data_IF_123572962785
#
_entry.id   IF_123572962785
#
_cell.length_a   1.000
_cell.length_b   1.000
_cell.length_c   1.000
_cell.angle_alpha   90.00
_cell.angle_beta   90.00
_cell.angle_gamma   90.00
#
_symmetry.space_group_name_H-M   'P 1'
#
loop_
_entity.id
_entity.type
_entity.pdbx_description
1 polymer ?
#
# COMPACT_ATOMS: atom_id res chain seq x y z
N UNK A 1 1.08 52.17 -35.21
CA UNK A 1 -0.09 52.76 -35.41
C UNK A 1 -1.09 52.94 -33.71
N UNK A 2 -1.79 53.72 -33.91
CA UNK A 2 -2.59 54.05 -32.05
C UNK A 2 -3.97 54.63 -32.32
N UNK A 3 -4.65 53.58 -31.88
CA UNK A 3 -6.06 53.74 -32.30
C UNK A 3 -7.41 53.28 -30.99
N UNK A 4 -8.14 54.40 -31.04
CA UNK A 4 -9.29 54.26 -30.24
C UNK A 4 -10.40 54.02 -31.07
N UNK A 5 -11.33 53.28 -30.30
CA UNK A 5 -12.45 52.44 -31.61
C UNK A 5 -12.23 50.99 -31.86
N UNK A 6 -13.18 51.04 -33.04
CA UNK A 6 -13.24 50.31 -33.51
C UNK A 6 -12.47 49.72 -34.96
N UNK A 7 -11.37 48.69 -35.25
CA UNK A 7 -10.85 48.06 -36.22
C UNK A 7 -11.82 47.11 -36.94
N UNK A 8 -12.58 47.08 -38.07
CA UNK A 8 -13.21 46.30 -38.54
C UNK A 8 -12.24 45.02 -39.35
N UNK A 9 -11.50 45.55 -40.11
CA UNK A 9 -10.35 44.37 -40.89
C UNK A 9 -9.08 45.35 -41.15
N UNK A 10 -8.12 44.41 -40.75
CA UNK A 10 -6.25 45.25 -40.70
C UNK A 10 -5.57 43.64 -41.30
N UNK A 11 -4.78 43.38 -42.49
CA UNK A 11 -4.73 42.76 -42.93
C UNK A 11 -2.70 42.57 -42.34
N UNK A 12 -2.12 43.82 -42.14
CA UNK A 12 -1.05 43.82 -41.74
C UNK A 12 -0.68 45.00 -40.97
N UNK A 13 0.22 44.81 -40.00
CA UNK A 13 1.00 45.68 -38.68
C UNK A 13 2.53 45.22 -38.66
N UNK A 14 3.40 45.90 -39.08
CA UNK A 14 4.76 45.63 -39.26
C UNK A 14 5.70 45.71 -38.30
N UNK A 15 5.23 46.97 -37.29
CA UNK A 15 6.11 47.57 -36.39
C UNK A 15 5.40 47.57 -34.83
N UNK A 16 4.82 48.71 -34.70
CA UNK A 16 3.95 48.48 -33.23
C UNK A 16 2.31 49.01 -33.05
N UNK A 17 1.43 48.57 -32.97
CA UNK A 17 0.19 48.55 -32.76
C UNK A 17 -0.13 49.09 -31.23
N UNK A 18 -0.71 49.82 -30.93
CA UNK A 18 -1.36 50.26 -29.24
C UNK A 18 -2.99 50.92 -29.78
N UNK A 19 -3.73 49.54 -29.20
CA UNK A 19 -5.23 50.22 -29.58
C UNK A 19 -5.98 50.26 -28.13
N UNK A 20 -7.01 50.45 -28.31
CA UNK A 20 -8.14 50.97 -26.76
C UNK A 20 -9.49 50.84 -27.69
N UNK A 21 -10.09 49.60 -27.88
CA UNK A 21 -11.38 49.04 -28.50
C UNK A 21 -11.42 47.72 -28.82
N UNK A 22 -12.23 47.64 -30.05
CA UNK A 22 -12.89 46.27 -30.26
C UNK A 22 -11.89 46.29 -31.75
N UNK A 23 -10.97 44.99 -32.01
CA UNK A 23 -10.48 44.36 -33.34
C UNK A 23 -11.45 43.47 -33.46
N UNK A 24 -12.09 43.25 -34.57
CA UNK A 24 -12.78 42.37 -35.21
C UNK A 24 -11.97 41.32 -35.74
N UNK A 25 -11.05 42.03 -36.53
CA UNK A 25 -9.65 40.76 -37.98
C UNK A 25 -8.48 41.66 -37.58
N UNK A 26 -7.75 41.08 -37.34
CA UNK A 26 -6.36 41.15 -37.87
C UNK A 26 -5.47 40.14 -38.24
N UNK A 27 -5.35 39.43 -39.10
CA UNK A 27 -4.22 38.72 -40.13
C UNK A 27 -3.11 38.66 -39.10
N UNK A 28 -2.29 39.61 -39.44
CA UNK A 28 -0.97 39.61 -38.90
C UNK A 28 -0.30 40.87 -38.33
N UNK A 29 0.38 40.61 -37.09
CA UNK A 29 1.39 41.82 -36.37
C UNK A 29 2.76 40.80 -35.81
N UNK A 30 4.00 41.53 -36.99
CA UNK A 30 4.89 41.22 -36.94
C UNK A 30 5.78 41.27 -35.73
N UNK A 31 5.80 42.55 -34.77
CA UNK A 31 6.65 43.02 -33.99
C UNK A 31 5.76 43.43 -32.55
N UNK A 32 4.95 43.97 -32.69
CA UNK A 32 4.45 44.56 -31.05
C UNK A 32 2.51 44.83 -31.12
N UNK A 33 2.40 44.04 -30.58
CA UNK A 33 0.93 44.46 -30.53
C UNK A 33 0.36 44.80 -28.54
N UNK A 34 -0.36 45.77 -28.23
CA UNK A 34 -0.87 45.88 -27.63
C UNK A 34 -2.04 46.51 -27.29
N UNK A 35 -3.08 46.02 -26.40
CA UNK A 35 -4.43 46.07 -26.63
C UNK A 35 -4.99 46.53 -25.48
N UNK A 36 -6.08 47.31 -25.13
CA UNK A 36 -7.21 47.40 -24.15
C UNK A 36 -8.70 47.01 -24.58
N UNK A 37 -9.17 46.12 -24.56
CA UNK A 37 -10.32 45.85 -25.45
C UNK A 37 -9.96 44.14 -25.84
N UNK A 38 -11.39 44.01 -26.68
CA UNK A 38 -12.25 42.76 -27.22
C UNK A 38 -11.17 42.17 -29.01
N UNK A 39 -10.59 41.49 -28.39
CA UNK A 39 -9.86 40.77 -29.78
C UNK A 39 -10.95 39.83 -30.45
N UNK A 40 -11.22 40.16 -31.53
CA UNK A 40 -12.62 38.67 -32.39
C UNK A 40 -11.62 37.55 -32.67
N UNK A 41 -10.79 38.06 -33.76
CA UNK A 41 -9.72 36.52 -34.48
C UNK A 41 -8.21 37.74 -34.77
N UNK A 42 -7.52 36.98 -34.39
CA UNK A 42 -6.32 37.34 -34.57
C UNK A 42 -5.37 36.06 -35.31
N UNK A 43 -4.86 36.07 -36.79
CA UNK A 43 -4.52 34.71 -37.00
C UNK A 43 -3.27 34.81 -36.08
N UNK A 44 -2.07 35.69 -36.65
CA UNK A 44 -0.37 35.68 -36.23
C UNK A 44 0.21 36.79 -35.43
N UNK A 45 0.72 36.61 -34.52
CA UNK A 45 1.15 37.11 -33.64
C UNK A 45 2.94 37.03 -33.92
N UNK A 46 3.84 37.07 -34.51
CA UNK A 46 5.09 37.39 -34.16
C UNK A 46 5.99 37.04 -33.33
N UNK A 47 5.98 38.29 -32.73
CA UNK A 47 6.98 38.64 -31.67
C UNK A 47 6.26 38.89 -30.20
N UNK A 48 5.37 40.21 -30.04
CA UNK A 48 5.11 40.43 -28.59
C UNK A 48 3.86 40.77 -28.88
N UNK A 49 2.66 40.30 -27.86
CA UNK A 49 1.58 40.39 -27.68
C UNK A 49 1.26 40.19 -26.25
N UNK A 50 0.74 41.97 -25.87
CA UNK A 50 0.43 42.35 -24.67
C UNK A 50 -1.14 42.70 -24.72
N UNK A 51 -2.20 41.94 -24.33
CA UNK A 51 -3.78 41.80 -24.06
C UNK A 51 -4.26 41.86 -22.97
N UNK A 52 -5.58 43.10 -22.79
CA UNK A 52 -6.68 43.67 -21.66
C UNK A 52 -7.84 43.14 -21.80
N UNK A 53 -8.46 42.02 -21.04
CA UNK A 53 -9.89 42.03 -21.47
C UNK A 53 -10.05 40.65 -21.98
N UNK A 54 -10.10 40.78 -23.21
CA UNK A 54 -10.25 38.98 -24.26
C UNK A 54 -10.29 38.97 -25.56
N UNK A 55 -9.48 37.84 -25.52
CA UNK A 55 -9.18 37.46 -27.16
C UNK A 55 -9.80 35.92 -27.40
N UNK A 56 -11.02 36.27 -28.30
CA UNK A 56 -12.10 34.67 -28.83
C UNK A 56 -11.64 34.09 -29.45
N UNK A 57 -10.65 35.07 -30.40
CA UNK A 57 -9.84 32.92 -31.09
C UNK A 57 -8.82 34.49 -31.92
N UNK A 58 -7.31 33.27 -31.13
CA UNK A 58 -5.85 33.10 -31.73
C UNK A 58 -5.19 32.41 -32.29
N UNK A 59 -4.98 31.98 -33.22
CA UNK A 59 -4.66 31.46 -34.16
C UNK A 59 -3.11 30.98 -33.46
N UNK A 60 -2.11 31.50 -33.71
CA UNK A 60 -0.85 31.56 -33.51
C UNK A 60 0.14 32.55 -32.96
N UNK A 61 0.43 32.45 -31.65
CA UNK A 61 1.65 33.68 -31.10
C UNK A 61 3.19 32.74 -31.22
N UNK A 62 4.11 33.41 -32.13
CA UNK A 62 5.18 32.52 -31.77
C UNK A 62 6.11 32.54 -30.76
N UNK A 63 6.30 33.95 -30.18
CA UNK A 63 7.69 34.31 -29.00
C UNK A 63 7.15 34.48 -27.60
N UNK A 64 6.34 35.66 -27.43
CA UNK A 64 5.57 36.13 -26.36
C UNK A 64 4.31 36.51 -26.25
N UNK A 65 3.10 35.81 -25.66
CA UNK A 65 2.33 36.36 -24.96
C UNK A 65 1.83 36.73 -23.68
N UNK A 66 1.13 37.88 -23.13
CA UNK A 66 0.86 38.25 -21.81
C UNK A 66 -0.80 38.16 -21.97
N UNK A 67 -1.40 38.19 -21.09
CA UNK A 67 -2.66 38.57 -21.06
C UNK A 67 -2.97 38.57 -19.69
N UNK A 68 -3.90 39.23 -19.64
CA UNK A 68 -4.65 39.57 -18.25
C UNK A 68 -6.09 39.77 -18.91
N UNK A 69 -7.00 38.64 -18.83
CA UNK A 69 -8.24 38.31 -18.73
C UNK A 69 -8.48 37.07 -19.80
N UNK A 70 -9.41 37.07 -20.42
CA UNK A 70 -9.88 35.83 -21.14
C UNK A 70 -9.39 35.39 -22.20
N UNK A 71 -9.16 34.12 -22.67
CA UNK A 71 -9.09 33.57 -23.58
C UNK A 71 -9.52 31.97 -24.20
N UNK A 72 -10.75 32.26 -25.12
CA UNK A 72 -11.79 31.68 -25.33
C UNK A 72 -10.85 30.27 -26.30
N UNK A 73 -10.15 30.75 -27.38
CA UNK A 73 -9.37 29.35 -28.21
C UNK A 73 -8.07 30.79 -28.38
N UNK A 74 -7.32 29.47 -27.85
CA UNK A 74 -5.58 29.68 -28.33
C UNK A 74 -4.98 28.26 -29.42
N UNK A 75 -5.15 28.52 -30.35
CA UNK A 75 -4.24 27.13 -31.21
C UNK A 75 -3.27 27.18 -30.55
N UNK A 76 -1.84 27.43 -31.03
CA UNK A 76 -0.78 27.67 -30.66
C UNK A 76 0.22 28.71 -30.05
N UNK A 77 0.69 28.67 -29.17
CA UNK A 77 2.07 29.18 -28.56
C UNK A 77 3.44 28.34 -28.34
N UNK A 78 4.04 29.13 -28.83
CA UNK A 78 5.04 28.19 -29.27
C UNK A 78 6.50 28.49 -28.29
N UNK A 79 6.34 29.64 -27.84
CA UNK A 79 7.56 29.94 -26.78
C UNK A 79 7.31 30.51 -25.61
N UNK A 80 6.75 31.23 -25.12
CA UNK A 80 6.49 31.69 -23.72
C UNK A 80 4.75 32.51 -24.15
N UNK A 81 4.30 31.41 -22.92
CA UNK A 81 2.62 32.70 -22.47
C UNK A 81 2.63 32.67 -20.87
N UNK A 82 2.34 34.39 -20.71
CA UNK A 82 1.95 34.35 -19.41
C UNK A 82 0.62 35.10 -19.51
N UNK A 83 -0.29 33.87 -18.28
CA UNK A 83 -1.35 34.76 -18.02
C UNK A 83 -2.11 34.52 -16.98
N UNK A 84 -2.86 36.03 -16.53
CA UNK A 84 -3.90 35.76 -15.51
C UNK A 84 -5.37 35.98 -15.77
N UNK A 85 -5.95 35.39 -15.58
CA UNK A 85 -7.21 34.74 -16.29
C UNK A 85 -7.67 33.59 -16.67
N UNK A 86 -9.08 33.42 -17.43
CA UNK A 86 -9.30 32.14 -17.94
C UNK A 86 -9.04 31.65 -19.61
N UNK A 87 -8.77 30.72 -19.71
CA UNK A 87 -8.14 29.67 -20.66
C UNK A 87 -9.32 28.91 -21.20
N UNK A 88 -10.60 29.47 -22.04
CA UNK A 88 -11.34 28.00 -22.44
C UNK A 88 -10.62 26.92 -23.09
N UNK A 89 -9.76 27.29 -24.43
CA UNK A 89 -9.12 25.99 -25.10
C UNK A 89 -7.91 26.76 -25.44
N UNK A 90 -7.00 25.53 -25.01
CA UNK A 90 -5.68 25.77 -25.69
C UNK A 90 -4.94 24.55 -26.09
N UNK A 91 -4.96 24.57 -27.59
CA UNK A 91 -4.52 23.48 -28.46
C UNK A 91 -2.90 22.95 -28.07
N UNK A 92 -2.16 23.79 -27.83
CA UNK A 92 -0.66 23.91 -28.00
C UNK A 92 0.05 24.47 -27.39
N UNK A 93 0.89 24.38 -26.60
CA UNK A 93 1.63 25.03 -25.76
C UNK A 93 3.41 24.45 -25.74
N UNK A 94 4.05 24.75 -26.98
CA UNK A 94 5.65 23.85 -26.99
C UNK A 94 6.47 24.21 -26.06
N UNK A 95 6.88 25.16 -25.54
CA UNK A 95 7.97 25.58 -24.32
C UNK A 95 7.52 26.16 -23.02
N UNK A 96 7.14 27.32 -22.75
CA UNK A 96 6.58 27.90 -21.75
C UNK A 96 5.14 28.59 -21.13
N UNK A 97 4.64 27.53 -20.39
CA UNK A 97 3.19 28.49 -19.67
C UNK A 97 3.20 28.31 -18.47
N UNK A 98 3.48 29.87 -18.15
CA UNK A 98 2.25 30.33 -16.74
C UNK A 98 1.03 30.58 -16.74
N UNK A 99 0.43 30.31 -15.54
CA UNK A 99 -1.17 30.76 -15.90
C UNK A 99 -1.12 30.90 -14.63
N UNK A 100 -2.21 31.70 -13.89
CA UNK A 100 -3.25 31.85 -12.85
C UNK A 100 -4.21 31.57 -12.87
N UNK A 101 -5.50 30.90 -12.51
CA UNK A 101 -6.99 30.72 -12.30
C UNK A 101 -7.05 29.47 -13.12
N UNK A 102 -7.53 29.66 -14.29
CA UNK A 102 -8.50 28.55 -14.87
C UNK A 102 -8.45 27.94 -16.34
N UNK A 103 -7.51 26.83 -16.33
CA UNK A 103 -7.50 26.41 -17.60
C UNK A 103 -8.54 25.38 -17.81
N UNK A 104 -9.40 25.50 -19.08
CA UNK A 104 -10.96 24.42 -18.83
C UNK A 104 -9.62 23.44 -19.64
N UNK A 105 -9.85 24.06 -20.85
CA UNK A 105 -9.29 22.42 -21.61
C UNK A 105 -7.50 22.74 -22.59
N UNK A 106 -6.62 21.83 -22.13
CA UNK A 106 -5.41 22.25 -22.79
C UNK A 106 -5.21 20.58 -23.74
N UNK A 107 -5.02 20.71 -24.89
CA UNK A 107 -4.08 19.19 -25.22
C UNK A 107 -3.15 18.93 -24.72
N UNK A 108 -2.08 19.79 -25.11
CA UNK A 108 -0.82 19.62 -25.20
C UNK A 108 0.08 20.65 -24.57
N UNK A 109 1.07 20.38 -23.81
CA UNK A 109 2.28 20.80 -22.98
C UNK A 109 3.57 20.46 -23.16
N UNK A 110 4.51 20.74 -23.63
CA UNK A 110 5.35 19.84 -24.07
C UNK A 110 6.58 19.94 -23.28
N UNK A 111 6.94 21.26 -22.87
CA UNK A 111 8.13 21.12 -22.14
C UNK A 111 7.84 21.89 -20.57
N UNK A 112 7.50 23.00 -20.54
CA UNK A 112 6.74 23.17 -19.18
C UNK A 112 5.68 24.08 -18.73
N UNK A 113 4.97 23.52 -17.75
CA UNK A 113 3.74 23.98 -17.24
C UNK A 113 4.13 24.60 -15.45
N UNK A 114 3.77 25.34 -15.29
CA UNK A 114 3.30 26.15 -13.64
C UNK A 114 1.97 26.98 -14.20
N UNK A 115 1.29 26.05 -13.67
CA UNK A 115 -0.31 26.80 -13.19
C UNK A 115 -0.60 26.75 -11.70
N UNK A 116 -1.76 27.46 -11.16
CA UNK A 116 -1.75 27.68 -9.66
C UNK A 116 -3.52 28.08 -10.34
N UNK A 117 -4.34 27.28 -9.17
CA UNK A 117 -6.01 27.21 -9.39
C UNK A 117 -6.32 25.52 -10.14
N UNK A 118 -6.92 25.70 -11.28
CA UNK A 118 -7.69 24.48 -12.04
C UNK A 118 -7.33 24.67 -13.30
N UNK A 119 -7.41 23.22 -13.71
CA UNK A 119 -6.90 22.36 -14.62
C UNK A 119 -7.82 21.32 -14.59
N UNK A 120 -9.48 22.02 -15.63
CA UNK A 120 -10.19 20.44 -15.71
C UNK A 120 -9.64 19.92 -16.29
N UNK A 121 -9.01 20.01 -17.98
CA UNK A 121 -8.88 18.80 -18.83
C UNK A 121 -7.46 19.01 -19.52
N UNK A 122 -6.48 18.16 -19.34
CA UNK A 122 -5.32 17.93 -19.99
C UNK A 122 -5.18 17.01 -20.28
N UNK A 123 -4.78 16.99 -21.49
CA UNK A 123 -4.45 15.74 -22.17
C UNK A 123 -2.93 15.04 -22.70
N UNK A 124 -2.34 16.04 -22.63
CA UNK A 124 -0.86 15.80 -22.71
C UNK A 124 -0.02 16.53 -21.99
N UNK A 125 1.11 16.15 -20.88
CA UNK A 125 2.29 17.10 -20.26
C UNK A 125 3.47 16.09 -20.48
N UNK A 126 4.73 16.18 -21.49
CA UNK A 126 5.38 15.67 -22.10
C UNK A 126 6.96 15.24 -20.61
N UNK A 127 6.95 17.17 -20.40
CA UNK A 127 8.39 17.20 -19.85
C UNK A 127 8.29 17.77 -18.14
N UNK A 128 7.41 19.17 -17.90
CA UNK A 128 7.12 19.40 -16.34
C UNK A 128 6.34 20.06 -16.17
N UNK A 129 5.57 19.19 -15.16
CA UNK A 129 4.07 20.03 -14.66
C UNK A 129 4.88 20.40 -12.98
N UNK A 130 3.82 21.45 -12.83
CA UNK A 130 4.17 21.89 -11.59
C UNK A 130 3.11 22.97 -11.23
N UNK A 131 2.24 22.12 -10.45
CA UNK A 131 0.65 22.36 -9.94
C UNK A 131 0.15 22.76 -8.76
N UNK A 132 -0.28 24.12 -8.28
CA UNK A 132 -0.82 24.15 -7.33
C UNK A 132 -2.09 24.54 -7.57
N UNK A 133 -3.35 23.26 -6.60
CA UNK A 133 -4.84 23.42 -7.00
C UNK A 133 -5.56 22.00 -7.39
N UNK A 134 -6.55 22.23 -7.87
CA UNK A 134 -7.17 21.08 -8.25
C UNK A 134 -7.00 20.45 -9.96
N UNK A 135 -6.59 19.63 -10.07
CA UNK A 135 -6.37 18.92 -11.44
C UNK A 135 -7.88 17.87 -11.90
N UNK A 136 -8.84 18.14 -12.28
CA UNK A 136 -10.12 17.35 -12.41
C UNK A 136 -9.57 15.98 -13.58
N UNK A 137 -9.14 16.32 -14.61
CA UNK A 137 -8.42 15.06 -15.49
C UNK A 137 -6.93 15.26 -15.91
N UNK A 138 -6.24 14.32 -15.96
CA UNK A 138 -5.25 13.92 -16.58
C UNK A 138 -5.02 12.71 -17.49
N UNK A 139 -4.76 12.85 -18.88
CA UNK A 139 -4.49 11.68 -19.12
C UNK A 139 -2.90 10.97 -19.25
N UNK A 140 -2.23 11.79 -19.81
CA UNK A 140 -1.02 11.35 -19.71
C UNK A 140 0.37 12.40 -19.65
N UNK A 141 0.46 12.07 -18.81
CA UNK A 141 1.77 12.65 -18.27
C UNK A 141 3.13 11.60 -18.01
N UNK A 142 4.01 12.27 -18.54
CA UNK A 142 5.48 11.31 -18.94
C UNK A 142 6.57 11.96 -18.37
N UNK A 143 6.75 12.49 -17.63
CA UNK A 143 8.38 12.78 -16.96
C UNK A 143 8.25 13.38 -15.68
N UNK A 144 7.91 14.58 -15.05
CA UNK A 144 8.46 14.90 -13.40
C UNK A 144 7.09 16.25 -13.16
N UNK A 145 6.06 15.36 -12.70
CA UNK A 145 4.89 15.96 -11.97
C UNK A 145 5.28 16.61 -10.50
N UNK A 146 4.68 17.45 -10.38
CA UNK A 146 4.78 17.93 -8.79
C UNK A 146 3.52 18.78 -9.19
N UNK A 147 2.69 18.05 -8.20
CA UNK A 147 1.13 18.44 -7.58
C UNK A 147 0.84 18.66 -6.05
N UNK A 148 0.67 20.23 -5.66
CA UNK A 148 -0.23 20.49 -4.41
C UNK A 148 -1.35 20.42 -4.90
N UNK A 149 -2.50 19.54 -3.83
CA UNK A 149 -3.55 19.83 -3.89
C UNK A 149 -4.48 18.35 -4.20
N UNK A 150 -5.59 18.58 -5.04
CA UNK A 150 -6.57 17.53 -5.41
C UNK A 150 -6.20 17.44 -6.91
N UNK A 151 -6.41 15.82 -7.48
CA UNK A 151 -6.22 14.99 -8.55
C UNK A 151 -7.45 14.46 -8.53
N UNK A 152 -8.45 14.85 -9.35
CA UNK A 152 -9.85 13.20 -9.42
C UNK A 152 -9.20 12.26 -10.05
N UNK A 153 -8.75 12.69 -11.69
CA UNK A 153 -8.28 11.35 -12.46
C UNK A 153 -7.17 11.72 -12.89
N UNK A 154 -6.05 10.87 -12.81
CA UNK A 154 -5.23 10.84 -13.48
C UNK A 154 -4.72 9.53 -14.10
N UNK A 155 -4.82 9.22 -15.58
CA UNK A 155 -4.63 7.50 -16.11
C UNK A 155 -3.12 6.89 -16.33
N UNK A 156 -2.23 8.08 -16.69
CA UNK A 156 -0.87 7.52 -16.64
C UNK A 156 -0.02 8.72 -16.39
N UNK A 157 1.21 8.19 -16.00
CA UNK A 157 2.19 8.56 -15.30
C UNK A 157 3.14 8.20 -15.51
N UNK A 158 4.06 7.96 -16.53
CA UNK A 158 5.03 7.20 -16.89
C UNK A 158 6.63 6.97 -15.86
N UNK A 159 7.06 8.23 -16.04
CA UNK A 159 8.52 8.59 -14.94
C UNK A 159 8.30 9.19 -13.49
N UNK A 160 8.08 10.39 -12.96
CA UNK A 160 8.01 10.73 -11.87
C UNK A 160 6.78 11.47 -11.05
N UNK A 161 6.18 11.39 -10.28
CA UNK A 161 5.18 12.35 -9.51
C UNK A 161 4.98 12.25 -7.97
N UNK A 162 5.07 13.16 -7.59
CA UNK A 162 5.43 14.18 -6.23
C UNK A 162 4.14 14.58 -6.32
N UNK A 163 3.15 14.25 -5.25
CA UNK A 163 1.87 14.72 -4.47
C UNK A 163 2.28 15.03 -3.28
N UNK A 164 1.35 16.14 -2.87
CA UNK A 164 0.83 16.28 -1.68
C UNK A 164 -0.80 16.90 -1.37
N UNK A 165 -1.21 16.16 -1.03
CA UNK A 165 -2.96 16.17 -1.30
C UNK A 165 -3.83 14.75 -1.29
N UNK A 166 -4.64 15.15 -2.32
CA UNK A 166 -5.51 13.82 -2.41
C UNK A 166 -5.75 13.49 -3.87
N UNK A 167 -5.64 12.38 -4.20
CA UNK A 167 -5.83 11.58 -5.57
C UNK A 167 -7.18 10.48 -5.26
N UNK A 168 -8.02 11.12 -6.09
CA UNK A 168 -9.22 10.59 -6.12
C UNK A 168 -9.23 8.91 -6.75
N UNK A 169 -8.56 9.16 -8.08
CA UNK A 169 -8.52 7.78 -8.83
C UNK A 169 -7.15 7.83 -9.54
N UNK A 170 -6.13 6.90 -9.54
CA UNK A 170 -5.26 6.92 -10.24
C UNK A 170 -4.91 5.59 -11.03
N UNK A 171 -4.87 4.88 -12.59
CA UNK A 171 -4.78 3.98 -12.89
C UNK A 171 -3.49 3.88 -13.24
N UNK A 172 -2.48 4.17 -13.79
CA UNK A 172 -1.24 3.92 -13.63
C UNK A 172 -0.30 4.67 -13.47
N UNK A 173 0.64 3.81 -12.55
CA UNK A 173 2.24 4.59 -12.44
C UNK A 173 3.05 3.65 -13.07
N UNK A 174 3.75 3.98 -13.80
CA UNK A 174 4.73 3.02 -14.15
C UNK A 174 6.80 3.36 -13.26
N UNK A 175 6.81 4.08 -13.07
CA UNK A 175 8.04 4.54 -12.40
C UNK A 175 8.28 4.77 -10.74
N UNK A 176 7.85 6.01 -10.31
CA UNK A 176 7.87 6.45 -9.11
C UNK A 176 7.05 7.07 -8.60
N UNK A 177 6.45 6.74 -7.96
CA UNK A 177 5.53 7.83 -7.03
C UNK A 177 5.94 7.82 -5.77
N UNK A 178 5.67 9.51 -5.26
CA UNK A 178 5.55 9.72 -3.82
C UNK A 178 4.31 10.51 -3.18
N UNK A 179 3.78 10.21 -2.48
CA UNK A 179 2.83 10.73 -2.43
C UNK A 179 2.59 11.23 -0.73
N UNK A 180 2.24 12.33 -0.43
CA UNK A 180 2.02 12.68 1.33
C UNK A 180 0.24 13.08 1.14
N UNK A 181 -0.25 11.95 1.84
CA UNK A 181 -1.64 12.05 1.95
C UNK A 181 -2.19 11.22 1.11
N UNK A 182 -3.65 11.26 0.60
CA UNK A 182 -4.77 10.17 0.85
C UNK A 182 -5.03 9.95 -1.06
N UNK A 183 -4.96 8.34 -1.04
CA UNK A 183 -4.78 7.86 -2.50
C UNK A 183 -6.18 7.13 -2.46
N UNK A 184 -7.14 7.44 -3.20
CA UNK A 184 -8.45 6.82 -2.70
C UNK A 184 -8.50 5.01 -3.80
N UNK A 185 -8.07 5.34 -4.76
CA UNK A 185 -8.11 4.24 -5.88
C UNK A 185 -7.33 4.37 -6.89
N UNK A 186 -6.00 2.97 -6.68
CA UNK A 186 -5.25 2.86 -7.59
C UNK A 186 -4.79 1.72 -8.45
N UNK A 187 -4.97 1.69 -9.03
CA UNK A 187 -5.27 0.74 -9.72
C UNK A 187 -3.73 -0.72 -10.13
N UNK A 188 -3.10 0.49 -10.78
CA UNK A 188 -1.56 -0.10 -10.98
C UNK A 188 -0.33 1.13 -10.60
N UNK A 189 0.50 0.16 -9.63
CA UNK A 189 2.24 0.71 -9.34
C UNK A 189 2.96 -0.32 -9.98
N UNK A 190 3.81 -0.54 -11.20
CA UNK A 190 4.74 -1.38 -11.50
C UNK A 190 6.14 -1.19 -10.88
N UNK A 191 7.01 -0.43 -10.41
CA UNK A 191 8.28 0.04 -9.95
C UNK A 191 8.73 0.48 -8.27
N UNK A 192 8.09 2.16 -7.97
CA UNK A 192 8.21 2.54 -6.65
C UNK A 192 6.93 3.22 -6.64
N UNK A 193 6.40 2.88 -5.29
CA UNK A 193 5.43 3.50 -4.53
C UNK A 193 6.23 4.03 -3.26
N UNK A 194 5.94 5.37 -2.66
CA UNK A 194 5.84 5.77 -1.28
C UNK A 194 5.29 6.36 -1.07
N UNK A 195 4.32 5.71 0.31
CA UNK A 195 3.25 6.93 0.53
C UNK A 195 3.10 7.14 2.18
N UNK A 196 2.82 8.34 2.47
CA UNK A 196 2.68 8.89 3.90
C UNK A 196 1.31 8.82 3.85
N UNK A 197 0.20 8.47 4.50
CA UNK A 197 -1.26 8.21 4.43
C UNK A 197 -1.63 7.58 4.67
N UNK A 198 -3.11 7.35 4.17
CA UNK A 198 -4.38 6.24 3.64
C UNK A 198 -3.46 6.46 1.87
N UNK A 199 -4.83 4.66 2.12
CA UNK A 199 -4.39 4.34 0.55
C UNK A 199 -5.81 3.55 0.97
N UNK A 200 -7.00 4.03 -0.06
CA UNK A 200 -8.40 3.05 0.51
C UNK A 200 -8.14 1.69 -0.43
N UNK A 201 -7.76 1.72 -1.71
CA UNK A 201 -7.56 0.63 -2.18
C UNK A 201 -6.31 0.92 -3.30
N UNK A 202 -5.84 -0.67 -2.76
CA UNK A 202 -5.07 -0.76 -4.42
C UNK A 202 -4.81 -2.05 -4.91
N UNK A 203 -5.09 -2.21 -5.93
CA UNK A 203 -5.37 -3.31 -6.29
C UNK A 203 -3.76 -3.82 -6.83
N UNK A 204 -3.14 -3.38 -7.95
CA UNK A 204 -0.87 -4.32 -8.00
C UNK A 204 -0.46 -3.17 -7.59
N UNK A 205 0.67 -4.04 -6.37
CA UNK A 205 1.65 -3.40 -6.90
C UNK A 205 3.32 -4.45 -7.10
N UNK A 206 3.84 -4.14 -7.91
CA UNK A 206 4.61 -5.43 -8.85
C UNK A 206 5.82 -5.30 -7.91
N UNK A 207 6.56 -4.44 -7.90
CA UNK A 207 8.09 -4.34 -7.49
C UNK A 207 8.20 -3.72 -5.50
N UNK A 208 7.74 -2.71 -5.67
CA UNK A 208 8.47 -2.06 -4.32
C UNK A 208 7.15 -0.66 -3.76
N UNK A 209 6.94 -1.56 -2.41
CA UNK A 209 6.14 -0.77 -1.90
C UNK A 209 6.20 0.13 -0.39
N UNK A 210 6.65 0.89 0.13
CA UNK A 210 6.57 1.54 1.03
C UNK A 210 5.83 2.43 1.67
N UNK A 211 4.71 1.87 2.59
CA UNK A 211 4.09 2.95 3.02
C UNK A 211 4.11 3.18 4.87
N UNK A 212 3.58 4.40 5.11
CA UNK A 212 4.16 4.93 6.11
C UNK A 212 2.24 5.17 6.70
N UNK A 213 1.27 4.66 7.34
CA UNK A 213 0.02 5.09 7.52
C UNK A 213 -0.75 3.53 7.48
N UNK A 214 -2.17 3.86 6.79
CA UNK A 214 -3.09 2.92 6.51
C UNK A 214 -3.24 2.02 5.35
N UNK A 215 -3.67 1.50 4.74
CA UNK A 215 -3.92 0.35 3.69
C UNK A 215 -5.38 -0.38 4.02
N UNK A 216 -6.22 0.46 3.63
CA UNK A 216 -7.96 -0.43 4.07
C UNK A 216 -8.29 -1.72 2.88
N UNK A 217 -7.46 -2.07 1.47
CA UNK A 217 -7.52 -2.69 1.01
C UNK A 217 -6.56 -3.06 -0.10
N UNK A 218 -5.93 -4.20 0.06
CA UNK A 218 -4.57 -4.60 -1.17
C UNK A 218 -4.65 -5.84 -1.57
N UNK A 219 -5.02 -6.12 -3.06
CA UNK A 219 -5.29 -7.50 -3.67
C UNK A 219 -4.08 -8.02 -4.13
N UNK A 220 -3.17 -7.35 -4.43
CA UNK A 220 -1.66 -8.11 -4.89
C UNK A 220 -0.70 -7.38 -4.61
N UNK A 221 0.64 -8.06 -3.93
CA UNK A 221 1.71 -7.36 -3.89
C UNK A 221 2.71 -8.59 -4.37
N UNK A 222 3.51 -8.18 -5.79
CA UNK A 222 4.33 -9.43 -5.60
C UNK A 222 5.65 -9.55 -5.56
N UNK A 223 6.18 -8.35 -5.14
CA UNK A 223 7.76 -8.82 -4.84
C UNK A 223 8.19 -7.74 -3.48
N UNK A 224 8.32 -6.36 -2.99
CA UNK A 224 8.43 -6.36 -1.74
C UNK A 224 7.56 -5.13 -1.35
N UNK A 225 6.67 -5.60 -0.05
CA UNK A 225 6.08 -4.37 0.77
C UNK A 225 6.76 -4.04 1.94
N UNK A 226 7.05 -2.58 2.70
CA UNK A 226 6.89 -2.35 4.15
C UNK A 226 6.27 -1.69 4.33
N UNK A 227 5.07 -1.82 5.33
CA UNK A 227 4.79 -1.19 5.90
C UNK A 227 4.79 -0.67 7.21
N UNK A 228 4.85 0.37 7.82
CA UNK A 228 4.14 0.87 9.25
C UNK A 228 3.50 1.48 9.20
N UNK A 229 2.15 0.74 10.62
CA UNK A 229 0.93 1.42 10.26
C UNK A 229 -0.05 -0.04 10.57
N UNK A 230 -1.31 0.68 9.92
CA UNK A 230 -2.47 -1.14 9.82
C UNK A 230 -2.59 -1.09 8.39
N UNK A 231 -2.51 -2.57 7.87
CA UNK A 231 -3.44 -3.26 6.89
C UNK A 231 -5.21 -3.94 6.92
N UNK A 232 -5.34 -3.29 6.69
CA UNK A 232 -7.13 -3.73 6.98
C UNK A 232 -7.32 -4.91 5.97
N UNK A 233 -6.60 -5.14 4.95
CA UNK A 233 -7.18 -6.54 4.00
C UNK A 233 -5.92 -6.47 3.03
N UNK A 234 -5.58 -7.51 3.15
CA UNK A 234 -4.50 -7.93 2.21
C UNK A 234 -4.59 -9.35 2.07
N UNK A 235 -4.90 -9.69 0.41
CA UNK A 235 -5.17 -11.03 -0.18
C UNK A 235 -4.19 -11.59 -0.50
N UNK A 236 -3.28 -11.16 -1.62
CA UNK A 236 -2.08 -11.75 -1.68
C UNK A 236 -0.54 -11.38 -1.87
N UNK A 237 0.29 -11.44 -1.23
CA UNK A 237 2.04 -11.10 -1.19
C UNK A 237 2.92 -12.48 -0.99
N UNK A 238 3.03 -12.51 -2.47
CA UNK A 238 3.91 -13.59 -3.08
C UNK A 238 5.32 -13.59 -2.67
N UNK A 239 6.20 -12.86 -2.12
CA UNK A 239 7.62 -12.69 -1.79
C UNK A 239 8.12 -12.24 -0.89
N UNK A 240 8.01 -10.85 -0.81
CA UNK A 240 8.55 -10.66 0.66
C UNK A 240 7.75 -9.15 1.53
N UNK A 241 7.34 -9.41 2.76
CA UNK A 241 6.20 -8.64 3.08
C UNK A 241 6.90 -8.55 4.78
N UNK A 242 6.89 -6.92 5.31
CA UNK A 242 7.73 -6.92 6.58
C UNK A 242 6.53 -5.61 6.92
N UNK A 243 5.90 -6.10 8.12
CA UNK A 243 5.15 -5.13 8.89
C UNK A 243 5.66 -4.53 9.98
N UNK A 244 4.72 -3.57 10.49
CA UNK A 244 5.28 -2.95 12.08
C UNK A 244 4.14 -2.25 12.42
N UNK A 245 3.01 -3.28 13.07
CA UNK A 245 1.76 -2.62 13.32
C UNK A 245 0.48 -3.36 13.28
N UNK A 246 -0.15 -3.48 12.35
CA UNK A 246 -1.51 -4.39 12.53
C UNK A 246 -1.98 -4.82 10.97
N UNK A 247 -2.22 -5.79 11.30
CA UNK A 247 -2.84 -6.57 9.86
C UNK A 247 -4.20 -7.05 10.03
N UNK A 248 -4.81 -7.13 9.68
CA UNK A 248 -6.83 -7.30 10.10
C UNK A 248 -7.13 -8.58 9.30
N UNK A 249 -7.00 -8.75 8.32
CA UNK A 249 -6.74 -9.95 7.40
C UNK A 249 -5.86 -10.14 6.47
N UNK A 250 -5.47 -11.47 6.44
CA UNK A 250 -4.44 -11.87 5.20
C UNK A 250 -4.68 -12.59 4.84
N UNK A 251 -4.95 -13.43 3.63
CA UNK A 251 -5.30 -14.69 2.72
C UNK A 251 -4.56 -15.66 2.70
N UNK A 252 -3.52 -14.50 1.91
CA UNK A 252 -2.11 -15.72 1.14
C UNK A 252 -0.75 -14.91 1.10
N UNK A 253 0.18 -15.57 2.21
CA UNK A 253 1.79 -15.22 1.96
C UNK A 253 2.37 -16.44 1.64
N UNK A 254 3.32 -16.31 0.06
CA UNK A 254 3.93 -16.87 -0.22
C UNK A 254 5.32 -17.45 -0.01
N UNK A 255 5.97 -16.61 0.34
CA UNK A 255 7.24 -16.86 0.64
C UNK A 255 7.75 -16.66 1.73
N UNK A 256 7.82 -14.80 2.52
CA UNK A 256 8.32 -14.52 3.55
C UNK A 256 7.49 -13.47 4.25
N UNK A 257 7.31 -13.56 5.55
CA UNK A 257 6.55 -12.77 6.23
C UNK A 257 7.27 -11.91 7.34
N UNK A 258 7.73 -11.24 7.52
CA UNK A 258 8.18 -10.51 9.09
C UNK A 258 7.26 -9.77 9.50
N UNK A 259 6.29 -10.03 11.05
CA UNK A 259 5.45 -9.12 11.41
C UNK A 259 5.93 -8.50 13.11
N UNK A 260 6.08 -7.38 13.40
CA UNK A 260 5.99 -7.01 14.61
C UNK A 260 4.83 -6.15 15.30
N UNK A 261 4.06 -7.07 15.81
CA UNK A 261 2.45 -6.02 15.98
C UNK A 261 1.48 -7.89 16.22
N UNK A 262 0.31 -7.12 15.68
CA UNK A 262 -0.61 -8.06 15.90
C UNK A 262 -1.54 -8.27 13.93
N UNK A 263 -1.56 -9.74 14.66
CA UNK A 263 -2.13 -10.37 13.11
C UNK A 263 -3.82 -10.75 13.40
N UNK A 264 -4.77 -10.47 13.28
CA UNK A 264 -5.90 -10.63 13.67
C UNK A 264 -6.60 -11.95 12.78
N UNK A 265 -6.54 -12.11 11.60
CA UNK A 265 -6.73 -13.20 10.90
C UNK A 265 -5.56 -13.56 9.88
N UNK A 266 -5.04 -14.68 9.77
CA UNK A 266 -4.45 -15.29 8.87
C UNK A 266 -4.50 -16.97 8.08
N UNK A 267 -5.36 -16.69 6.92
CA UNK A 267 -5.14 -17.88 6.39
C UNK A 267 -4.46 -18.90 6.02
N UNK A 268 -3.37 -18.25 5.04
CA UNK A 268 -2.38 -19.24 4.84
C UNK A 268 -0.62 -18.92 4.38
N UNK A 269 -0.20 -18.98 4.86
CA UNK A 269 1.72 -19.09 4.76
C UNK A 269 2.14 -20.24 4.56
N UNK A 270 2.77 -19.96 2.99
CA UNK A 270 3.33 -21.39 2.80
C UNK A 270 4.82 -21.72 2.99
N UNK A 271 5.82 -20.80 3.20
CA UNK A 271 7.36 -20.51 3.50
C UNK A 271 7.43 -20.61 4.69
N UNK A 272 7.48 -18.93 5.00
CA UNK A 272 8.11 -18.42 6.10
C UNK A 272 7.76 -17.17 6.58
N UNK A 273 7.38 -17.76 8.24
CA UNK A 273 6.89 -16.35 8.97
C UNK A 273 7.53 -16.25 10.06
N UNK A 274 7.79 -15.04 10.45
CA UNK A 274 8.66 -14.52 11.45
C UNK A 274 7.26 -13.45 12.24
N UNK A 275 7.30 -13.93 13.13
CA UNK A 275 6.02 -13.41 13.67
C UNK A 275 6.98 -12.89 15.25
N UNK A 276 6.78 -11.03 15.70
CA UNK A 276 7.03 -10.82 17.21
C UNK A 276 5.55 -10.19 17.67
N UNK A 277 4.99 -10.68 18.70
CA UNK A 277 3.54 -10.43 18.61
C UNK A 277 2.64 -11.49 19.13
N UNK A 278 1.29 -10.70 18.45
CA UNK A 278 0.06 -11.53 18.54
C UNK A 278 -0.43 -11.94 17.12
N UNK A 279 -0.91 -13.40 17.27
CA UNK A 279 -1.85 -13.91 16.36
C UNK A 279 -2.78 -14.49 16.61
N UNK A 280 -3.90 -13.52 16.35
CA UNK A 280 -5.27 -14.22 17.34
C UNK A 280 -6.22 -15.81 16.22
N UNK A 281 -6.12 -15.56 14.87
CA UNK A 281 -6.58 -16.90 14.45
C UNK A 281 -5.06 -17.15 13.12
N UNK A 282 -4.91 -18.71 12.83
CA UNK A 282 -4.16 -18.78 12.05
C UNK A 282 -4.57 -20.35 11.05
N UNK A 283 -4.86 -20.39 10.15
CA UNK A 283 -5.55 -21.71 9.03
C UNK A 283 -4.19 -22.56 8.91
N UNK A 284 -3.31 -22.11 8.25
CA UNK A 284 -2.39 -23.07 8.07
C UNK A 284 -1.38 -22.57 7.51
N UNK A 285 0.10 -23.09 8.13
CA UNK A 285 0.79 -23.14 7.90
C UNK A 285 1.66 -23.67 7.67
N UNK A 286 2.58 -23.68 6.46
CA UNK A 286 2.62 -25.31 5.88
C UNK A 286 4.39 -25.57 6.03
N UNK A 287 5.56 -24.78 5.71
CA UNK A 287 6.31 -25.01 5.99
C UNK A 287 7.42 -24.19 7.21
N UNK A 288 7.64 -23.27 8.03
CA UNK A 288 8.36 -22.78 8.70
C UNK A 288 7.62 -21.33 9.87
N UNK A 289 7.00 -21.71 10.82
CA UNK A 289 6.91 -20.68 11.90
C UNK A 289 7.46 -20.58 12.68
N UNK A 290 8.31 -19.39 12.88
CA UNK A 290 8.38 -18.65 14.17
C UNK A 290 8.12 -17.81 14.95
N UNK A 291 7.49 -17.67 15.86
CA UNK A 291 6.52 -16.96 16.68
C UNK A 291 7.37 -16.40 18.02
N UNK A 292 7.54 -15.42 18.59
CA UNK A 292 7.62 -14.72 19.75
C UNK A 292 6.52 -13.93 20.27
N UNK A 293 5.80 -14.75 21.27
CA UNK A 293 4.23 -14.29 22.11
C UNK A 293 3.07 -15.24 21.97
N UNK A 294 2.37 -14.45 21.79
CA UNK A 294 0.53 -15.34 21.51
C UNK A 294 0.18 -15.48 20.32
N UNK A 295 -0.05 -16.74 20.50
CA UNK A 295 -1.19 -17.55 19.14
C UNK A 295 -2.42 -17.88 20.05
N UNK A 296 -3.37 -17.33 19.62
CA UNK A 296 -5.08 -17.46 20.46
C UNK A 296 -5.44 -19.14 19.96
N UNK A 297 -5.42 -19.10 18.51
CA UNK A 297 -5.78 -20.50 17.38
C UNK A 297 -5.11 -20.44 16.24
N UNK A 298 -4.45 -22.22 16.59
CA UNK A 298 -3.85 -22.29 15.12
C UNK A 298 -4.47 -23.80 14.75
N UNK A 299 -4.96 -23.95 13.74
CA UNK A 299 -5.38 -25.28 13.55
C UNK A 299 -4.67 -25.70 12.95
N UNK A 300 -3.56 -25.31 11.85
CA UNK A 300 -2.74 -26.59 11.11
C UNK A 300 -1.14 -26.10 10.72
N UNK A 301 -0.17 -26.95 11.74
CA UNK A 301 1.09 -26.59 11.41
C UNK A 301 1.57 -28.12 10.61
N UNK A 302 2.29 -27.79 9.54
CA UNK A 302 2.45 -29.03 9.01
C UNK A 302 3.94 -29.47 9.26
N UNK A 303 5.08 -28.46 8.97
CA UNK A 303 6.63 -28.85 8.99
C UNK A 303 7.33 -28.64 9.89
N UNK A 304 7.58 -26.85 10.15
CA UNK A 304 8.25 -26.53 11.44
C UNK A 304 7.24 -25.57 12.57
N UNK A 305 7.16 -25.67 13.48
CA UNK A 305 6.58 -24.51 14.71
C UNK A 305 7.96 -23.90 15.41
N UNK A 306 8.43 -23.14 15.48
CA UNK A 306 9.35 -22.75 16.94
C UNK A 306 8.33 -21.55 17.61
N UNK A 307 8.16 -21.78 18.66
CA UNK A 307 7.29 -20.59 19.48
C UNK A 307 8.02 -20.50 21.04
N UNK A 308 8.58 -19.42 21.48
CA UNK A 308 8.47 -18.33 22.32
C UNK A 308 6.84 -18.36 23.12
N UNK A 309 6.25 -18.57 24.04
CA UNK A 309 5.45 -17.50 24.37
C UNK A 309 4.20 -18.84 24.82
N UNK A 310 2.99 -18.12 24.94
CA UNK A 310 1.88 -18.43 24.47
C UNK A 310 1.13 -19.23 23.60
N UNK A 311 0.67 -20.44 23.51
CA UNK A 311 -0.12 -20.87 23.02
C UNK A 311 -1.76 -21.55 23.57
N UNK A 312 -2.57 -20.71 22.98
CA UNK A 312 -4.16 -21.20 23.72
C UNK A 312 -4.58 -21.88 23.34
N UNK A 313 -4.74 -22.14 21.82
CA UNK A 313 -5.40 -23.65 21.12
C UNK A 313 -4.73 -23.76 20.07
N UNK A 314 -4.17 -25.28 20.07
CA UNK A 314 -3.48 -25.64 19.07
C UNK A 314 -4.13 -27.46 18.43
N UNK A 315 -4.75 -27.06 16.96
CA UNK A 315 -5.57 -28.42 16.52
C UNK A 315 -4.16 -29.32 16.13
N UNK A 316 -3.42 -29.02 15.21
CA UNK A 316 -2.64 -30.21 14.31
C UNK A 316 -1.69 -29.57 14.25
N UNK A 317 -0.57 -30.04 14.66
CA UNK A 317 1.01 -30.52 14.17
C UNK A 317 1.40 -31.81 13.26
N UNK A 318 1.90 -31.43 12.51
CA UNK A 318 2.35 -33.18 11.55
C UNK A 318 3.69 -33.32 12.07
N UNK A 319 4.50 -32.33 11.81
CA UNK A 319 5.79 -32.78 11.88
C UNK A 319 6.80 -32.22 12.70
N UNK A 320 7.27 -31.37 13.13
CA UNK A 320 7.94 -30.73 14.35
C UNK A 320 7.43 -29.69 14.88
N UNK A 321 7.64 -29.54 16.31
CA UNK A 321 7.30 -28.55 17.30
C UNK A 321 8.21 -28.31 18.20
N UNK A 322 8.54 -27.39 18.72
CA UNK A 322 9.24 -27.01 19.57
C UNK A 322 8.86 -25.94 20.24
N UNK A 323 8.45 -25.72 21.34
CA UNK A 323 7.63 -24.64 22.56
C UNK A 323 8.20 -24.29 23.57
N UNK A 324 8.75 -22.94 24.01
CA UNK A 324 9.33 -22.61 25.10
C UNK A 324 8.18 -21.67 26.26
N UNK A 325 7.40 -22.54 26.83
CA UNK A 325 5.94 -21.52 27.59
C UNK A 325 5.39 -22.19 27.87
N UNK A 326 3.99 -22.11 27.22
CA UNK A 326 2.48 -22.64 27.95
C UNK A 326 1.77 -23.11 26.67
N UNK A 327 0.98 -23.99 26.97
CA UNK A 327 0.22 -24.70 25.70
C UNK A 327 -1.05 -24.73 26.87
N UNK A 328 -2.17 -24.52 26.17
CA UNK A 328 -3.49 -24.53 26.92
C UNK A 328 -3.80 -25.86 26.58
N UNK A 329 -4.47 -25.59 25.25
CA UNK A 329 -4.98 -27.19 24.61
C UNK A 329 -4.07 -27.56 23.32
N UNK A 330 -3.83 -28.61 23.27
CA UNK A 330 -3.14 -29.01 22.20
C UNK A 330 -4.13 -30.96 21.42
N UNK A 331 -4.62 -30.90 20.28
CA UNK A 331 -5.65 -31.67 20.19
C UNK A 331 -4.82 -33.07 19.87
N UNK A 332 -3.85 -32.37 18.55
CA UNK A 332 -2.95 -33.51 17.65
C UNK A 332 -1.14 -33.28 17.54
N UNK A 333 -0.51 -33.86 18.06
CA UNK A 333 0.47 -33.85 17.47
C UNK A 333 1.10 -35.26 17.02
N UNK A 334 2.12 -35.65 15.72
CA UNK A 334 1.74 -37.07 15.42
C UNK A 334 3.27 -37.39 15.28
N UNK A 335 4.46 -36.01 15.21
CA UNK A 335 5.79 -36.86 14.96
C UNK A 335 6.47 -36.50 16.12
N UNK A 336 7.03 -35.07 16.07
CA UNK A 336 7.68 -34.78 17.35
C UNK A 336 7.50 -33.12 17.79
N UNK A 337 7.64 -33.32 19.28
CA UNK A 337 7.22 -32.45 20.16
C UNK A 337 8.24 -32.25 21.15
N UNK A 338 8.82 -31.16 21.40
CA UNK A 338 9.71 -30.39 22.28
C UNK A 338 8.87 -29.35 22.74
N UNK A 339 8.92 -29.48 23.93
CA UNK A 339 8.16 -28.56 25.05
C UNK A 339 8.89 -28.31 26.63
N UNK A 340 9.43 -26.89 26.81
CA UNK A 340 10.12 -26.50 27.95
C UNK A 340 8.82 -25.69 28.57
N UNK A 341 8.05 -25.77 29.71
CA UNK A 341 7.27 -25.30 30.27
C UNK A 341 6.15 -25.88 30.68
N UNK A 342 4.80 -25.55 30.42
CA UNK A 342 3.45 -25.95 30.68
C UNK A 342 2.41 -26.65 29.72
N UNK A 343 1.98 -27.87 29.70
CA UNK A 343 0.68 -28.07 28.42
C UNK A 343 -0.16 -28.71 29.89
N UNK A 344 -1.42 -27.41 29.56
CA UNK A 344 -2.35 -27.97 30.51
C UNK A 344 -3.34 -28.88 30.02
N UNK A 345 -3.74 -28.98 28.53
CA UNK A 345 -4.31 -30.29 27.96
C UNK A 345 -3.64 -30.83 26.38
N UNK A 346 -3.66 -31.80 27.07
CA UNK A 346 -2.91 -32.94 25.58
C UNK A 346 -3.82 -34.45 25.24
N UNK A 347 -4.53 -34.35 23.62
CA UNK A 347 -5.55 -35.29 23.81
C UNK A 347 -4.43 -36.75 23.06
N UNK A 348 -3.89 -36.05 22.30
CA UNK A 348 -2.65 -37.02 21.09
C UNK A 348 -1.78 -36.53 20.99
N UNK A 349 -0.68 -37.66 21.29
CA UNK A 349 0.85 -37.95 20.61
C UNK A 349 1.02 -38.90 20.15
N UNK A 350 1.26 -39.15 18.97
CA UNK A 350 1.28 -40.16 18.26
C UNK A 350 2.91 -41.20 18.27
N UNK A 351 4.04 -40.19 18.14
CA UNK A 351 5.31 -40.44 18.10
C UNK A 351 6.40 -40.19 19.25
N UNK A 352 6.72 -38.86 19.09
CA UNK A 352 7.92 -38.66 19.97
C UNK A 352 7.57 -37.61 20.72
N UNK A 353 7.34 -37.55 22.20
CA UNK A 353 7.46 -36.54 23.05
C UNK A 353 8.66 -36.53 23.71
N UNK A 354 8.91 -34.89 24.28
CA UNK A 354 9.58 -34.96 25.26
C UNK A 354 8.95 -33.43 25.84
N UNK A 355 9.46 -33.55 27.20
CA UNK A 355 8.55 -32.36 27.80
C UNK A 355 9.74 -32.11 29.55
N UNK A 356 9.90 -31.03 29.29
CA UNK A 356 10.68 -30.13 30.53
C UNK A 356 9.55 -29.28 31.22
N UNK A 357 9.01 -30.12 32.13
CA UNK A 357 7.62 -28.99 33.14
C UNK A 357 6.61 -30.04 33.51
N UNK A 358 5.50 -29.34 33.25
CA UNK A 358 4.30 -29.94 33.87
C UNK A 358 3.32 -30.27 32.70
N UNK A 359 2.63 -31.27 32.70
CA UNK A 359 1.35 -31.78 31.75
C UNK A 359 0.27 -32.24 32.94
N UNK A 360 -0.70 -31.07 32.73
CA UNK A 360 -1.71 -31.47 33.40
C UNK A 360 -2.42 -32.78 33.40
N UNK A 361 -3.13 -32.51 32.21
CA UNK A 361 -4.12 -33.51 31.34
C UNK A 361 -3.06 -34.22 29.89
N UNK A 362 -2.84 -35.96 30.31
CA UNK A 362 -2.42 -36.33 28.78
C UNK A 362 -3.73 -37.73 28.65
N UNK A 363 -4.32 -37.52 27.58
CA UNK A 363 -5.56 -38.65 27.21
C UNK A 363 -4.47 -39.47 26.37
N UNK A 364 -4.27 -39.85 25.55
CA UNK A 364 -3.04 -40.36 24.71
C UNK A 364 -1.71 -39.99 24.22
N UNK A 365 -0.94 -40.92 24.49
CA UNK A 365 0.33 -41.50 23.71
C UNK A 365 0.80 -42.85 23.15
N UNK A 366 1.11 -43.16 22.06
CA UNK A 366 0.88 -44.01 21.41
C UNK A 366 2.89 -44.71 21.48
N UNK A 367 3.50 -43.64 21.16
CA UNK A 367 4.79 -44.84 21.14
C UNK A 367 5.90 -44.25 21.83
N UNK A 368 6.84 -42.86 22.09
CA UNK A 368 7.44 -42.53 23.12
C UNK A 368 7.55 -41.06 23.68
N UNK A 369 7.59 -41.56 24.79
CA UNK A 369 7.19 -40.04 25.72
C UNK A 369 9.03 -40.11 26.90
N UNK A 370 9.53 -38.80 27.02
CA UNK A 370 10.52 -38.40 27.99
C UNK A 370 10.08 -36.94 28.70
N UNK A 371 9.76 -37.07 29.70
CA UNK A 371 9.40 -36.29 30.96
C UNK A 371 10.34 -35.95 31.99
N UNK A 372 10.89 -35.27 31.51
CA UNK A 372 11.76 -34.16 33.19
C UNK A 372 10.55 -33.18 33.55
N UNK A 373 9.66 -34.14 34.67
CA UNK A 373 8.46 -32.84 35.20
C UNK A 373 7.43 -34.16 35.96
N UNK A 374 6.38 -33.44 35.84
CA UNK A 374 5.40 -34.10 36.54
C UNK A 374 4.11 -34.13 35.23
N UNK A 375 3.14 -35.34 35.28
CA UNK A 375 1.92 -35.46 34.32
C UNK A 375 0.92 -35.64 35.18
N UNK A 376 0.02 -34.96 35.53
CA UNK A 376 -0.99 -34.78 36.80
C UNK A 376 -1.77 -36.10 36.45
N UNK A 377 -2.69 -36.11 35.58
CA UNK A 377 -3.11 -37.12 34.51
C UNK A 377 -3.50 -37.37 33.51
N UNK A 378 -3.51 -38.94 33.57
CA UNK A 378 -3.00 -40.38 32.65
C UNK A 378 -4.20 -40.64 32.11
N UNK A 379 -4.73 -41.17 30.90
CA UNK A 379 -6.15 -42.19 30.51
C UNK A 379 -4.93 -43.24 29.90
N UNK A 380 -3.89 -43.10 28.91
CA UNK A 380 -3.67 -44.01 27.77
C UNK A 380 -1.94 -43.99 27.65
N UNK A 381 -1.92 -45.07 28.60
CA UNK A 381 0.35 -45.12 28.35
C UNK A 381 0.43 -45.64 27.17
N UNK A 382 1.95 -44.90 26.70
CA UNK A 382 2.71 -45.28 25.67
C UNK A 382 3.40 -46.49 25.78
N UNK A 383 3.84 -47.28 24.95
CA UNK A 383 4.66 -48.25 24.33
C UNK A 383 5.78 -48.48 25.14
N UNK A 384 6.48 -47.20 25.14
CA UNK A 384 7.89 -47.11 25.84
C UNK A 384 7.74 -45.51 26.57
N UNK A 385 7.76 -45.59 27.92
CA UNK A 385 8.29 -44.80 28.61
C UNK A 385 9.47 -44.87 29.00
N UNK A 386 10.37 -43.57 29.35
CA UNK A 386 11.85 -43.94 30.10
C UNK A 386 11.82 -42.40 31.04
N UNK A 387 11.75 -43.22 32.39
CA UNK A 387 11.73 -42.02 33.54
C UNK A 387 13.40 -41.30 34.11
N UNK A 388 13.28 -40.53 34.42
CA UNK A 388 13.01 -39.89 35.81
C UNK A 388 11.99 -39.41 36.58
N UNK A 389 11.76 -39.40 37.80
CA UNK A 389 10.44 -39.16 38.62
C UNK A 389 9.41 -38.34 38.02
N UNK A 390 8.34 -39.33 37.65
CA UNK A 390 6.91 -38.99 36.71
C UNK A 390 5.94 -39.72 37.92
N UNK A 391 5.33 -38.85 38.94
CA UNK A 391 4.61 -38.89 39.92
C UNK A 391 2.93 -38.77 39.06
N UNK A 392 2.82 -40.10 38.26
CA UNK A 392 1.36 -40.17 37.86
C UNK A 392 0.21 -40.44 38.16
N UNK A 393 -0.63 -39.58 38.80
CA UNK A 393 -1.97 -39.88 39.61
C UNK A 393 -3.07 -40.37 38.28
N UNK A 394 -2.84 -41.96 38.61
CA UNK A 394 -3.48 -42.49 37.40
C UNK A 394 -4.96 -42.79 38.36
N UNK A 395 -5.79 -42.35 37.58
CA UNK A 395 -6.87 -42.33 37.89
C UNK A 395 -7.80 -43.11 36.35
N UNK A 396 -7.72 -44.22 36.42
CA UNK A 396 -8.45 -45.10 35.24
C UNK A 396 -9.71 -45.35 35.75
N UNK A 397 -10.59 -44.85 34.24
CA UNK A 397 -11.96 -44.46 35.06
C UNK A 397 -12.37 -46.43 34.88
N UNK A 398 -11.89 -47.78 34.42
CA UNK A 398 -12.06 -48.78 34.12
C UNK A 398 -10.72 -49.71 34.40
N UNK A 399 -9.99 -49.52 35.91
CA UNK A 399 -9.47 -50.53 36.46
C UNK A 399 -9.29 -50.15 37.81
N UNK A 400 -9.87 -50.15 38.36
CA UNK A 400 -9.55 -51.11 40.14
C UNK A 400 -8.88 -49.94 41.15
N UNK A 401 -9.28 -49.48 41.96
CA UNK A 401 -9.02 -48.74 42.93
C UNK A 401 -8.03 -50.01 44.31
N UNK A 402 -7.51 -51.28 43.43
CA UNK A 402 -7.30 -51.84 44.25
C UNK A 402 -5.62 -52.10 44.81
N UNK A 403 -4.64 -50.72 43.65
CA UNK A 403 -3.45 -51.20 43.89
C UNK A 403 -2.87 -49.70 44.67
N UNK A 404 -3.17 -49.24 45.40
CA UNK A 404 -3.05 -48.20 46.35
C UNK A 404 -2.73 -48.21 48.04
N UNK A 405 -3.02 -50.01 48.46
CA UNK A 405 -2.87 -49.73 49.62
C UNK A 405 -1.83 -50.62 50.22
N UNK A 406 -0.99 -51.56 49.35
CA UNK A 406 0.07 -52.41 49.15
C UNK A 406 1.42 -51.60 49.67
N UNK A 407 1.47 -50.84 49.25
CA UNK A 407 3.22 -50.13 48.76
C UNK A 407 3.42 -49.35 50.18
N UNK A 408 2.64 -49.59 50.93
CA UNK A 408 3.05 -48.27 52.42
C UNK A 408 3.89 -49.24 53.59
N UNK A 409 4.05 -50.01 53.93
CA UNK A 409 4.88 -50.97 54.68
C UNK A 409 6.57 -50.92 54.57
N UNK A 410 7.19 -50.15 55.20
CA UNK A 410 8.52 -50.22 55.02
C UNK A 410 8.90 -51.19 56.02
N UNK A 411 9.54 -52.48 55.71
CA UNK A 411 10.18 -53.00 56.43
C UNK A 411 11.85 -53.22 56.80
N UNK A 412 12.11 -52.29 57.53
CA UNK A 412 13.35 -51.77 58.49
C UNK A 412 13.19 -52.66 60.03
N UNK A 413 14.06 -53.52 60.36
CA UNK A 413 14.76 -53.95 61.23
C UNK A 413 15.65 -54.89 60.74
N UNK A 414 16.59 -55.00 60.90
CA UNK A 414 17.99 -55.77 60.88
C UNK A 414 18.84 -55.18 61.92
N UNK A 415 18.46 -55.69 63.54
CA UNK A 415 19.07 -56.16 64.57
C UNK A 415 18.23 -56.02 66.21
#
# INVERSE_FOLDING_TARGET
MQTVGLIHTLEQCLNSMQTVGLIHTLEQCLNRMQTVGLIYTLEQCLNRMQTVELIHTLEQCLNSMQTVGLIHTLEQCLNSMQTVGLIHTLEQCLNRMQTVELIHTLEQCLNRMQTVELIHTLEQCLNSMQTVGLIHTLEQYLNNMQTVGLIHTLEQCLNRMQTMGLIHTLEQCLNRMQTMGLIQTLEQCLNRMQTMGLIQTLEQCLNRMQTMGLIHTLEQCLNRMQTMGLIQTLEQCLNRMQTMGLIHTLEQCLNRMQTMGLIHTLEQCLNRMQTMGLIQTLEQCLNRMQTMGLIQTLEQCLNRMQTMGLIHTLEQCLNRMQTMGLIHTLEQCLNRMQTMGLIQTLEQCLNRMQTMGLIQTLEQCLNRMQTMGLIQTLEQSPDRMTHPVAQALFLSKHRSLYFYLLCLLPVSLYR
#
